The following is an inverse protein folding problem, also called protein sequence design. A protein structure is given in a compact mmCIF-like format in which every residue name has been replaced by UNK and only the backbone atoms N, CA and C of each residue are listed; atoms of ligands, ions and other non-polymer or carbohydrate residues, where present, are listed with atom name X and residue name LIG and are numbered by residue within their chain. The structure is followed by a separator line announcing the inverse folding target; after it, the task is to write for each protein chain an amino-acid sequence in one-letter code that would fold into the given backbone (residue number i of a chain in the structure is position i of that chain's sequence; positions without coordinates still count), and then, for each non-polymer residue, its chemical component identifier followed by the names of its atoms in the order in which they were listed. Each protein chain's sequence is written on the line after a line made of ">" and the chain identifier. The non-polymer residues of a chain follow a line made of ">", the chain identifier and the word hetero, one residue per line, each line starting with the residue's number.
data_IF_870607695283
#
_entry.id   IF_870607695283
#
_cell.length_a   1.000
_cell.length_b   1.000
_cell.length_c   1.000
_cell.angle_alpha   90.00
_cell.angle_beta   90.00
_cell.angle_gamma   90.00
#
_symmetry.space_group_name_H-M   'P 1'
#
loop_
_entity.id
_entity.type
_entity.pdbx_description
1 polymer ?
#
# COMPACT_ATOMS: atom_id res chain seq x y z
N UNK A 1 14.43 -3.08 -22.65
CA UNK A 1 13.73 -3.21 -21.35
C UNK A 1 12.36 -2.42 -21.77
N UNK A 2 11.22 -3.10 -20.88
CA UNK A 2 9.90 -2.82 -21.97
C UNK A 2 9.43 -2.20 -19.78
N UNK A 3 8.53 -1.06 -19.80
CA UNK A 3 8.06 -0.85 -18.66
C UNK A 3 6.85 -0.47 -18.94
N UNK A 4 5.55 -0.40 -17.93
CA UNK A 4 4.12 -0.73 -18.20
C UNK A 4 3.48 -0.13 -17.00
N UNK A 5 2.57 0.73 -16.96
CA UNK A 5 1.70 1.36 -15.89
C UNK A 5 0.73 0.57 -14.85
N UNK A 6 0.65 0.03 -14.05
CA UNK A 6 -0.84 -0.43 -13.65
C UNK A 6 -1.80 0.48 -13.60
N UNK A 7 -2.42 0.15 -14.66
CA UNK A 7 -3.67 1.37 -13.70
C UNK A 7 -5.33 0.65 -13.79
N UNK A 8 -6.28 1.39 -13.11
CA UNK A 8 -7.56 1.60 -13.21
C UNK A 8 -8.37 2.80 -12.97
N UNK A 9 -9.61 2.01 -12.92
CA UNK A 9 -10.73 3.38 -12.39
C UNK A 9 -9.98 4.53 -11.55
N UNK A 10 -9.71 3.84 -10.55
CA UNK A 10 -8.58 4.64 -9.45
C UNK A 10 -7.43 5.04 -8.91
N UNK A 11 -6.49 4.73 -10.00
CA UNK A 11 -5.57 4.79 -10.42
C UNK A 11 -4.99 4.99 -11.77
N UNK A 12 -5.96 5.97 -12.27
CA UNK A 12 -5.23 6.61 -13.35
C UNK A 12 -3.84 7.24 -13.81
N UNK A 13 -3.39 6.93 -15.06
CA UNK A 13 -1.87 7.17 -15.35
C UNK A 13 -1.32 8.54 -15.18
N UNK A 14 -2.04 9.33 -14.31
CA UNK A 14 -1.45 10.41 -13.18
C UNK A 14 -1.17 10.01 -12.62
N UNK A 15 -1.62 8.27 -11.60
CA UNK A 15 -1.62 8.27 -10.21
C UNK A 15 -1.71 6.64 -10.66
N UNK A 16 -0.62 6.41 -10.81
CA UNK A 16 -0.55 4.57 -11.43
C UNK A 16 -0.62 3.82 -9.98
N UNK A 17 -0.86 2.71 -10.18
CA UNK A 17 -1.04 1.50 -8.22
C UNK A 17 0.88 1.24 -8.70
N UNK A 18 1.42 1.04 -9.54
CA UNK A 18 2.71 0.57 -9.79
C UNK A 18 3.39 0.77 -11.33
N UNK A 19 5.10 0.31 -11.49
CA UNK A 19 5.31 0.51 -12.21
C UNK A 19 5.36 -0.83 -12.21
N UNK A 20 5.73 -1.74 -13.56
CA UNK A 20 5.99 -2.68 -13.73
C UNK A 20 7.17 -3.21 -15.16
N UNK A 21 8.90 -4.06 -14.85
CA UNK A 21 9.25 -3.73 -15.86
C UNK A 21 9.57 -5.06 -16.50
N UNK A 22 9.61 -5.58 -17.36
CA UNK A 22 10.27 -6.62 -18.11
C UNK A 22 11.35 -6.64 -18.26
N UNK A 23 12.06 -8.33 -17.92
CA UNK A 23 13.05 -8.34 -18.45
C UNK A 23 13.05 -9.98 -19.06
N UNK A 24 14.07 -10.11 -20.11
CA UNK A 24 13.51 -11.33 -21.07
C UNK A 24 13.14 -12.73 -19.75
N UNK A 25 13.48 -13.22 -18.60
CA UNK A 25 12.89 -13.78 -17.81
C UNK A 25 12.39 -13.83 -16.80
N UNK A 26 11.45 -12.72 -16.42
CA UNK A 26 10.87 -12.24 -15.06
C UNK A 26 10.20 -11.11 -15.72
N UNK A 27 8.90 -10.88 -14.86
CA UNK A 27 8.58 -9.51 -14.71
C UNK A 27 8.82 -8.72 -13.45
N UNK A 28 9.12 -7.40 -12.69
CA UNK A 28 8.96 -7.32 -11.56
C UNK A 28 8.31 -6.34 -11.35
N UNK A 29 8.01 -6.10 -10.29
CA UNK A 29 7.22 -4.60 -9.89
C UNK A 29 7.78 -3.66 -9.18
N UNK A 30 7.90 -2.24 -9.38
CA UNK A 30 8.06 -1.42 -8.34
C UNK A 30 7.67 -1.42 -6.74
N UNK A 31 8.13 -1.88 -6.06
CA UNK A 31 7.13 -1.44 -4.74
C UNK A 31 7.55 -0.42 -3.83
N UNK A 32 6.76 -0.44 -2.94
CA UNK A 32 6.49 1.34 -1.78
C UNK A 32 7.87 1.82 -1.49
N UNK A 33 8.79 0.80 -0.95
CA UNK A 33 10.04 1.06 -0.62
C UNK A 33 11.20 0.97 -2.26
N UNK A 34 10.64 1.81 -2.99
CA UNK A 34 11.17 1.79 -4.67
C UNK A 34 12.39 0.88 -5.11
N UNK A 35 12.06 -0.56 -4.45
CA UNK A 35 12.58 -1.10 -4.91
C UNK A 35 12.12 -2.40 -5.63
N UNK A 36 12.96 -2.94 -6.77
CA UNK A 36 12.12 -3.95 -8.16
C UNK A 36 12.09 -5.36 -6.95
N UNK A 37 10.66 -5.82 -7.26
CA UNK A 37 10.48 -7.08 -6.52
C UNK A 37 9.86 -8.13 -7.75
N UNK A 38 10.35 -9.25 -8.01
CA UNK A 38 9.71 -10.41 -9.19
C UNK A 38 7.90 -10.22 -8.69
N UNK A 39 7.06 -10.10 -9.69
CA UNK A 39 5.62 -10.06 -9.39
C UNK A 39 4.97 -10.51 -10.85
N UNK A 40 4.14 -11.09 -11.05
CA UNK A 40 3.11 -11.24 -11.94
C UNK A 40 1.90 -10.79 -12.24
N UNK A 41 2.08 -9.16 -11.81
CA UNK A 41 0.42 -8.64 -12.38
C UNK A 41 0.21 -8.28 -13.32
N UNK A 42 1.22 -8.42 -14.85
CA UNK A 42 0.47 -8.01 -16.30
C UNK A 42 0.37 -9.54 -16.29
N UNK A 43 0.60 -10.77 -16.15
CA UNK A 43 -0.15 -12.22 -16.02
C UNK A 43 -1.34 -12.29 -15.58
N UNK A 44 -1.46 -11.65 -14.25
CA UNK A 44 -2.53 -11.49 -13.29
C UNK A 44 -4.08 -10.67 -14.21
N UNK A 45 -3.65 -10.15 -14.81
CA UNK A 45 -4.23 -8.81 -15.81
C UNK A 45 -4.42 -9.71 -17.16
N UNK A 46 -3.57 -10.15 -18.03
CA UNK A 46 -4.07 -10.95 -18.68
C UNK A 46 -5.03 -12.12 -19.11
N UNK A 47 -5.11 -13.01 -17.71
CA UNK A 47 -5.25 -13.94 -17.56
C UNK A 47 -7.25 -13.12 -16.59
N UNK A 48 -7.12 -11.84 -16.57
CA UNK A 48 -8.50 -11.90 -16.05
C UNK A 48 -8.93 -11.76 -14.74
N UNK A 49 -7.98 -12.08 -13.83
CA UNK A 49 -7.74 -12.37 -12.40
C UNK A 49 -7.93 -10.81 -11.70
N UNK A 50 -7.61 -9.99 -12.46
CA UNK A 50 -7.67 -8.63 -12.26
C UNK A 50 -8.61 -7.23 -12.88
N UNK A 51 -9.07 -6.50 -12.33
CA UNK A 51 -9.57 -5.86 -13.34
C UNK A 51 -8.77 -4.48 -13.63
N UNK A 52 -7.41 -3.94 -13.42
CA UNK A 52 -6.76 -3.81 -13.78
C UNK A 52 -6.45 -3.68 -15.05
N UNK A 53 -5.66 -2.41 -15.89
CA UNK A 53 -5.02 -2.52 -17.12
C UNK A 53 -3.46 -1.81 -17.11
N UNK A 54 -2.46 -2.68 -17.96
CA UNK A 54 -1.49 -1.97 -17.99
C UNK A 54 -1.39 -1.29 -19.65
N UNK A 55 -0.54 0.08 -19.51
CA UNK A 55 -0.05 1.25 -20.35
C UNK A 55 1.34 0.76 -20.06
N UNK A 56 1.96 0.99 -21.74
CA UNK A 56 3.43 1.32 -22.14
C UNK A 56 3.92 2.38 -21.69
N UNK A 57 4.95 3.13 -20.74
CA UNK A 57 5.48 3.96 -20.39
C UNK A 57 6.80 4.12 -20.55
N UNK A 58 7.29 5.13 -20.32
CA UNK A 58 9.14 6.01 -20.57
C UNK A 58 9.81 5.32 -19.30
N UNK A 59 11.19 5.26 -19.61
CA UNK A 59 11.83 5.53 -18.51
C UNK A 59 11.79 6.82 -17.64
N UNK A 60 11.52 7.84 -17.84
CA UNK A 60 11.41 8.84 -17.78
C UNK A 60 9.89 8.96 -16.59
N UNK A 61 9.39 8.21 -17.58
CA UNK A 61 7.79 8.07 -16.52
C UNK A 61 8.39 7.12 -15.21
N UNK A 62 8.88 6.58 -15.04
CA UNK A 62 9.59 5.47 -13.46
C UNK A 62 9.80 6.13 -13.03
N UNK A 63 11.12 6.92 -13.30
CA UNK A 63 12.00 8.29 -12.59
C UNK A 63 10.76 9.10 -11.60
N UNK A 64 10.10 9.49 -12.53
CA UNK A 64 8.82 10.39 -12.53
C UNK A 64 8.39 9.94 -11.53
N UNK A 65 7.53 8.57 -11.38
CA UNK A 65 6.61 7.99 -9.99
C UNK A 65 7.56 7.64 -8.91
N UNK A 66 9.11 7.23 -8.58
CA UNK A 66 9.68 7.09 -7.76
C UNK A 66 9.58 8.24 -7.43
N UNK A 67 9.65 9.71 -8.16
CA UNK A 67 9.42 10.71 -7.17
C UNK A 67 8.44 10.91 -6.78
N UNK A 68 7.52 10.57 -7.02
CA UNK A 68 5.42 10.95 -6.66
C UNK A 68 5.62 9.76 -5.15
N UNK A 69 6.57 8.86 -5.06
CA UNK A 69 6.33 7.45 -4.61
C UNK A 69 7.04 7.96 -2.92
N UNK A 70 8.14 8.55 -3.11
CA UNK A 70 8.79 8.92 -2.05
C UNK A 70 8.67 10.19 -1.39
N UNK A 71 7.72 11.29 -2.31
CA UNK A 71 6.88 12.15 -1.96
C UNK A 71 5.28 12.00 -1.04
N UNK A 72 5.07 10.71 -1.46
CA UNK A 72 3.54 9.83 -0.82
C UNK A 72 4.01 10.07 0.24
N UNK A 73 4.95 8.77 0.50
CA UNK A 73 5.74 7.99 1.64
C UNK A 73 6.00 9.00 2.76
N UNK A 74 6.33 10.16 2.57
CA UNK A 74 6.88 11.68 3.20
C UNK A 74 8.76 11.06 2.81
N UNK A 75 9.23 10.60 2.58
CA UNK A 75 10.35 10.79 2.37
C UNK A 75 10.68 9.20 3.41
N UNK A 76 9.93 9.22 3.92
CA UNK A 76 9.83 7.69 5.06
C UNK A 76 10.16 6.35 3.90
N UNK A 77 11.36 5.38 4.64
CA UNK A 77 11.74 4.43 4.12
C UNK A 77 10.63 3.31 4.49
N UNK A 78 10.41 2.81 4.12
CA UNK A 78 9.89 1.03 4.88
C UNK A 78 10.80 0.76 5.36
N UNK A 79 10.96 0.48 6.89
CA UNK A 79 11.68 0.40 7.64
C UNK A 79 11.81 -1.35 7.56
N UNK A 80 12.59 -2.30 7.39
CA UNK A 80 12.47 -4.03 7.64
C UNK A 80 11.20 -4.46 8.55
N UNK A 81 10.62 -5.12 7.91
CA UNK A 81 9.34 -5.39 8.81
C UNK A 81 10.01 -6.97 9.81
N UNK A 82 9.65 -6.32 11.10
CA UNK A 82 9.82 -7.07 12.61
C UNK A 82 8.95 -8.38 12.43
N UNK A 83 8.08 -8.56 11.43
CA UNK A 83 6.87 -9.19 11.49
C UNK A 83 7.32 -10.91 9.98
N UNK A 84 8.90 -10.12 9.30
CA UNK A 84 9.23 -11.01 8.31
C UNK A 84 9.41 -9.87 7.01
N UNK A 85 10.12 -9.94 5.87
CA UNK A 85 10.52 -8.72 4.67
C UNK A 85 9.33 -8.82 3.87
N UNK A 86 8.32 -9.39 4.42
CA UNK A 86 7.45 -9.05 3.20
C UNK A 86 6.13 -7.98 3.97
N UNK A 87 6.27 -7.49 4.75
CA UNK A 87 4.59 -6.91 5.19
C UNK A 87 4.73 -5.07 5.39
N UNK A 88 4.22 -4.56 4.83
CA UNK A 88 4.37 -2.46 4.91
C UNK A 88 2.95 -2.23 5.97
N UNK A 89 3.28 -1.55 6.68
CA UNK A 89 2.08 -1.35 7.88
C UNK A 89 1.55 0.71 7.26
N UNK A 90 0.86 0.59 7.30
CA UNK A 90 -0.30 1.72 6.81
C UNK A 90 -1.46 1.92 8.40
N UNK A 91 -1.22 3.52 8.35
CA UNK A 91 -2.30 4.51 9.34
C UNK A 91 -3.32 4.64 8.48
N UNK A 92 -4.72 3.97 8.63
CA UNK A 92 -5.73 5.09 8.15
C UNK A 92 -6.36 5.85 8.37
N UNK A 93 -5.76 7.20 7.96
CA UNK A 93 -6.62 7.97 8.39
C UNK A 93 -7.76 9.17 7.28
N UNK A 94 -8.65 8.90 8.10
CA UNK A 94 -10.04 9.65 7.61
C UNK A 94 -11.08 10.18 8.48
N UNK A 95 -11.46 11.22 7.78
CA UNK A 95 -12.39 12.39 8.12
C UNK A 95 -11.39 12.89 9.71
N UNK A 96 -12.27 13.05 11.17
CA UNK A 96 -11.37 13.24 12.05
C UNK A 96 -10.24 12.58 12.77
N UNK A 97 -10.18 11.39 11.85
CA UNK A 97 -8.87 10.85 12.66
C UNK A 97 -7.65 11.32 12.06
N UNK A 98 -6.31 11.27 12.70
CA UNK A 98 -5.13 12.13 12.46
C UNK A 98 -4.12 11.04 12.93
N UNK A 99 -2.93 11.00 11.83
CA UNK A 99 -2.09 9.87 12.09
C UNK A 99 -1.67 9.68 13.25
N UNK A 100 -1.90 10.63 14.77
CA UNK A 100 -1.48 10.23 15.81
C UNK A 100 -2.54 9.48 16.84
N UNK A 101 -3.67 9.32 16.33
CA UNK A 101 -4.54 9.03 16.28
C UNK A 101 -5.60 8.14 14.96
N UNK A 102 -5.06 7.57 14.31
CA UNK A 102 -5.53 6.49 13.20
C UNK A 102 -6.67 6.08 13.51
N UNK A 103 -8.10 6.14 12.98
CA UNK A 103 -9.23 5.24 12.53
C UNK A 103 -8.74 3.99 12.83
N UNK A 104 -8.01 2.83 12.20
CA UNK A 104 -7.26 1.82 12.01
C UNK A 104 -5.71 1.45 11.87
N UNK A 105 -4.60 0.66 11.57
CA UNK A 105 -3.83 0.06 11.15
C UNK A 105 -4.24 -1.08 10.55
N UNK A 106 -3.31 -1.20 9.01
CA UNK A 106 -3.52 -2.54 8.28
C UNK A 106 -1.89 -2.73 8.02
N UNK A 107 -1.51 -3.60 7.63
CA UNK A 107 -0.68 -4.25 6.64
C UNK A 107 -0.51 -5.06 5.51
N UNK A 108 0.46 -4.77 4.97
CA UNK A 108 -0.22 -5.46 3.55
C UNK A 108 1.06 -5.69 2.95
N UNK A 109 1.52 -6.80 2.27
CA UNK A 109 2.37 -6.97 1.06
C UNK A 109 3.03 -5.76 0.39
N UNK A 110 4.29 -5.79 -0.39
CA UNK A 110 4.68 -4.76 -1.17
C UNK A 110 3.84 -4.55 -2.39
N UNK A 111 2.83 -5.34 -2.47
CA UNK A 111 2.21 -5.39 -3.47
C UNK A 111 0.42 -4.69 -3.28
N UNK A 112 0.46 -4.73 -1.86
CA UNK A 112 -0.93 -4.32 -1.39
C UNK A 112 -1.55 -5.86 -1.55
N UNK A 113 -1.05 -6.84 -2.09
CA UNK A 113 -2.07 -8.00 -1.78
C UNK A 113 -3.03 -8.77 -0.92
N UNK A 114 -1.83 -9.35 0.23
CA UNK A 114 -1.92 -10.10 1.40
C UNK A 114 -2.40 -8.83 2.68
N UNK A 115 -3.46 -8.19 2.64
CA UNK A 115 -4.04 -7.07 3.23
C UNK A 115 -4.53 -8.18 4.83
N UNK A 116 -4.02 -7.40 6.15
CA UNK A 116 -3.97 -7.52 7.46
C UNK A 116 -4.84 -6.15 7.74
N UNK A 117 -5.96 -6.27 8.25
CA UNK A 117 -6.24 -4.94 9.30
C UNK A 117 -5.96 -5.28 10.99
N UNK A 118 -5.94 -4.40 11.85
CA UNK A 118 -5.26 -4.65 13.17
C UNK A 118 -7.15 -3.96 13.68
N UNK A 119 -7.62 -5.13 14.25
CA UNK A 119 -8.88 -5.47 14.87
C UNK A 119 -9.31 -4.76 16.38
N UNK A 120 -10.75 -4.47 16.77
CA UNK A 120 -11.50 -3.56 18.37
C UNK A 120 -10.78 -5.39 18.61
N UNK A 121 -10.71 -6.47 18.17
CA UNK A 121 -10.65 -7.67 19.29
C UNK A 121 -8.94 -7.63 19.74
N UNK A 122 -8.40 -6.98 19.08
CA UNK A 122 -6.73 -7.00 19.46
C UNK A 122 -5.68 -8.05 18.37
N UNK A 123 -6.82 -8.52 17.60
CA UNK A 123 -5.86 -9.48 16.85
C UNK A 123 -5.93 -8.67 15.48
N UNK A 124 -5.08 -9.14 14.11
CA UNK A 124 -4.89 -9.10 13.21
C UNK A 124 -5.97 -10.18 12.68
N UNK A 125 -6.39 -9.72 11.73
CA UNK A 125 -7.12 -10.18 10.69
C UNK A 125 -7.46 -10.09 9.28
N UNK A 126 -7.52 -11.12 8.21
CA UNK A 126 -7.23 -10.55 6.73
C UNK A 126 -8.14 -9.85 6.44
N UNK A 127 -7.88 -8.95 5.66
CA UNK A 127 -8.70 -7.24 5.46
C UNK A 127 -9.09 -8.08 3.89
N UNK A 128 -10.16 -7.35 3.57
CA UNK A 128 -10.22 -7.16 2.15
C UNK A 128 -9.43 -6.52 1.22
N UNK A 129 -8.75 -6.94 0.44
CA UNK A 129 -7.54 -5.96 -0.28
C UNK A 129 -7.96 -4.85 -1.17
N UNK A 130 -9.77 -5.28 -1.72
CA UNK A 130 -10.36 -4.35 -2.65
C UNK A 130 -10.94 -2.88 -2.36
N UNK A 131 -10.52 -2.86 -0.26
CA UNK A 131 -10.81 -2.08 0.59
C UNK A 131 -10.09 -1.41 0.74
N UNK A 132 -8.54 -1.60 0.62
CA UNK A 132 -7.00 -1.19 0.72
C UNK A 132 -7.10 -0.76 -0.66
N UNK A 133 -7.09 -1.39 -1.58
CA UNK A 133 -7.55 -0.57 -3.02
C UNK A 133 -8.08 0.83 -3.16
N UNK A 134 -9.22 0.71 -2.23
CA UNK A 134 -10.18 1.85 -2.27
C UNK A 134 -9.50 3.21 -1.02
N UNK A 135 -9.33 2.29 -0.34
CA UNK A 135 -8.29 3.34 0.96
C UNK A 135 -7.41 3.97 0.06
N UNK A 136 -6.35 3.33 -0.75
CA UNK A 136 -5.54 3.61 -1.19
C UNK A 136 -5.74 5.31 -2.51
N UNK A 137 -6.64 4.27 -3.41
CA UNK A 137 -7.28 5.27 -4.29
C UNK A 137 -8.17 6.65 -4.13
N UNK A 138 -8.86 6.30 -2.55
CA UNK A 138 -10.00 7.50 -2.18
C UNK A 138 -9.37 8.53 -1.70
N UNK A 139 -8.49 9.23 -2.66
CA UNK A 139 -8.38 11.07 -2.46
C UNK A 139 -9.43 11.92 -2.02
N UNK A 140 -9.79 12.17 -0.72
CA UNK A 140 -10.39 13.53 -0.21
C UNK A 140 -9.67 13.83 0.38
N UNK A 141 -9.95 15.38 0.73
CA UNK A 141 -8.81 16.55 1.66
C UNK A 141 -8.67 15.49 2.85
N UNK A 142 -9.77 14.70 3.46
CA UNK A 142 -9.61 14.21 4.59
C UNK A 142 -9.33 12.45 4.86
N UNK A 143 -8.81 11.89 3.54
CA UNK A 143 -8.84 10.47 3.38
C UNK A 143 -7.53 10.21 2.88
N UNK A 144 -6.60 9.63 3.77
CA UNK A 144 -5.33 9.13 3.76
C UNK A 144 -4.52 7.96 4.21
N UNK A 145 -4.42 7.37 3.29
CA UNK A 145 -3.17 5.75 4.22
C UNK A 145 -1.83 6.18 3.99
N UNK A 146 -1.19 6.44 5.16
CA UNK A 146 0.19 6.97 5.35
C UNK A 146 0.93 5.61 6.17
N UNK A 147 2.04 5.82 4.86
CA UNK A 147 3.03 4.85 4.78
C UNK A 147 3.94 4.93 6.74
N UNK A 148 3.36 3.94 7.60
CA UNK A 148 4.28 4.26 8.80
C UNK A 148 5.51 2.98 9.12
N UNK A 149 6.20 3.52 10.52
CA UNK A 149 6.79 2.49 10.72
C UNK A 149 6.48 0.99 11.20
N UNK A 150 7.25 0.22 11.71
CA UNK A 150 6.73 -1.11 12.93
C UNK A 150 6.55 -0.53 13.83
N UNK A 151 7.24 1.08 14.39
CA UNK A 151 7.07 0.96 15.92
C UNK A 151 5.89 2.00 16.17
N UNK A 152 5.71 2.66 15.27
CA UNK A 152 4.69 3.15 15.03
C UNK A 152 3.32 2.30 15.14
N UNK A 153 3.33 1.36 14.51
CA UNK A 153 2.37 0.70 14.33
C UNK A 153 2.06 0.09 15.48
N UNK A 154 3.20 -0.68 15.92
CA UNK A 154 2.74 -0.81 17.63
C UNK A 154 1.87 0.01 18.68
N UNK A 155 3.08 1.21 18.32
CA UNK A 155 2.26 2.40 19.23
C UNK A 155 0.92 2.73 19.00
N UNK A 156 0.33 2.43 17.93
CA UNK A 156 -1.26 2.35 17.11
C UNK A 156 -2.13 1.21 18.16
N UNK A 157 -1.34 0.14 17.64
CA UNK A 157 -1.75 -1.56 18.52
C UNK A 157 -1.81 -1.01 19.83
N UNK A 158 -0.92 -0.31 20.59
CA UNK A 158 -1.45 0.15 21.96
C UNK A 158 -2.56 0.81 22.02
N UNK A 159 -2.77 2.02 21.17
CA UNK A 159 -3.73 3.41 21.84
C UNK A 159 -5.09 3.06 21.52
N UNK A 160 -5.39 1.58 20.56
CA UNK A 160 -6.41 0.65 20.28
C UNK A 160 -6.78 -0.29 21.27
N UNK A 161 -5.44 -0.98 21.88
CA UNK A 161 -5.73 -1.46 23.34
C UNK A 161 -6.37 -1.11 24.23
N UNK A 162 -6.00 0.16 24.51
CA UNK A 162 -6.17 1.17 25.68
C UNK A 162 -7.97 1.77 25.09
N UNK A 163 -8.32 2.08 24.26
CA UNK A 163 -9.30 2.65 24.24
C UNK A 163 -10.54 1.20 24.29
N UNK A 164 -10.40 0.11 23.86
CA UNK A 164 -10.73 -1.36 23.90
C UNK A 164 -11.08 -1.33 25.48
N UNK A 165 -10.07 -1.15 26.21
CA UNK A 165 -10.15 -1.19 28.06
C UNK A 165 -11.22 0.08 28.01
N UNK A 166 -11.26 1.61 27.36
CA UNK A 166 -11.68 2.03 28.06
C UNK A 166 -13.13 2.52 28.10
N UNK A 167 -13.44 1.78 26.93
CA UNK A 167 -14.80 1.70 26.19
C UNK A 167 -15.71 0.47 26.43
N UNK A 168 -15.08 -0.44 26.88
CA UNK A 168 -15.98 -1.82 27.69
C UNK A 168 -16.30 -1.39 28.95
N UNK A 169 -17.34 -0.85 29.23
CA UNK A 169 -18.46 -0.53 30.27
C UNK A 169 -20.02 -0.89 29.86
#
# INVERSE_FOLDING_TARGET
>A
MSYWAIVSRNHPLSDPWTVVRGTPSSEESLTVDLTWRKSDQIYRIDSGREYQDYLPVTEEFVEWFKTKMAERTGGRRAVEPRWGPEFYHWAIVLGRFTLDDPMTVVRADGHGDDLHEFTRDLVWRPGKADRFTRLMGARGPDNDAVLITGEEAQRFERIQADRVREHRF
#
